data_IF_648222586024
#
_entry.id   IF_648222586024
#
_cell.length_a   1.000
_cell.length_b   1.000
_cell.length_c   1.000
_cell.angle_alpha   90.00
_cell.angle_beta   90.00
_cell.angle_gamma   90.00
#
_symmetry.space_group_name_H-M   'P 1'
#
loop_
_entity.id
_entity.type
_entity.pdbx_description
1 polymer ?
#
# COMPACT_ATOMS: atom_id res chain seq x y z
N UNK A 1 -19.65 26.31 11.29
CA UNK A 1 -19.27 25.11 11.02
C UNK A 1 -20.27 23.87 10.77
N UNK A 2 -20.07 23.36 9.64
CA UNK A 2 -21.02 22.26 9.41
C UNK A 2 -20.66 20.69 10.05
N UNK A 3 -21.38 19.70 10.60
CA UNK A 3 -20.67 18.38 10.80
C UNK A 3 -21.84 17.27 10.11
N UNK A 4 -21.22 16.39 9.38
CA UNK A 4 -21.93 15.98 8.55
C UNK A 4 -21.14 14.31 9.22
N UNK A 5 -22.16 13.48 9.38
CA UNK A 5 -22.12 12.00 10.23
C UNK A 5 -22.67 10.88 9.26
N UNK A 6 -22.05 10.06 9.08
CA UNK A 6 -22.48 9.20 8.16
C UNK A 6 -22.32 7.21 8.67
N UNK A 7 -23.67 6.76 8.89
CA UNK A 7 -23.25 5.35 10.06
C UNK A 7 -22.77 4.62 8.11
N UNK A 8 -21.35 3.65 8.31
CA UNK A 8 -21.00 3.24 7.19
C UNK A 8 -21.49 1.97 7.90
N UNK A 9 -22.17 0.95 6.35
CA UNK A 9 -21.83 -0.61 7.05
C UNK A 9 -20.76 -0.92 6.97
N UNK A 10 -20.24 -2.31 7.23
CA UNK A 10 -18.64 -2.39 7.74
C UNK A 10 -18.14 -2.86 6.38
N UNK A 11 -17.10 -2.11 6.10
CA UNK A 11 -16.26 -3.01 4.90
C UNK A 11 -15.49 -3.83 5.21
N UNK A 12 -15.60 -4.99 4.24
CA UNK A 12 -15.69 -6.43 4.58
C UNK A 12 -13.74 -6.45 4.21
N UNK A 13 -13.13 -5.82 5.44
CA UNK A 13 -11.95 -6.17 5.66
C UNK A 13 -11.82 -5.52 7.03
N UNK A 14 -11.11 -7.41 7.26
CA UNK A 14 -10.26 -7.66 8.79
C UNK A 14 -8.99 -7.02 8.88
N UNK A 15 -9.21 -5.68 9.66
CA UNK A 15 -8.15 -5.25 10.05
C UNK A 15 -7.19 -5.97 10.79
N UNK A 16 -5.90 -6.21 10.66
CA UNK A 16 -4.74 -7.35 11.78
C UNK A 16 -3.81 -6.82 11.55
N UNK A 17 -3.66 -5.34 12.53
CA UNK A 17 -2.63 -4.78 13.04
C UNK A 17 -2.58 -5.52 14.67
N UNK A 18 -0.91 -5.45 14.45
CA UNK A 18 -0.63 -6.58 15.78
C UNK A 18 -0.59 -5.17 16.85
N UNK A 19 -1.46 -5.10 18.24
CA UNK A 19 -1.39 -4.27 18.97
C UNK A 19 -2.75 -3.03 19.12
N UNK A 20 -3.50 -3.52 18.03
CA UNK A 20 -4.72 -2.25 17.89
C UNK A 20 -5.86 -3.03 18.13
N UNK A 21 -7.06 -2.33 18.68
CA UNK A 21 -8.15 -2.42 18.49
C UNK A 21 -8.47 -2.09 17.42
N UNK A 22 -9.71 -2.23 16.66
CA UNK A 22 -10.71 -1.40 15.81
C UNK A 22 -11.02 -0.16 16.36
N UNK A 23 -11.65 -0.35 17.35
CA UNK A 23 -11.72 1.22 18.37
C UNK A 23 -10.00 2.20 18.21
N UNK A 24 -9.19 1.64 18.34
CA UNK A 24 -8.27 2.33 18.42
C UNK A 24 -7.77 2.96 16.74
N UNK A 25 -8.13 2.70 16.01
CA UNK A 25 -7.74 2.87 14.70
C UNK A 25 -8.94 4.40 13.57
N UNK A 26 -8.27 5.04 13.12
CA UNK A 26 -8.72 6.24 12.66
C UNK A 26 -7.91 6.04 11.18
N UNK A 27 -9.20 6.27 10.23
CA UNK A 27 -8.62 6.93 8.38
C UNK A 27 -9.06 8.65 8.74
N UNK A 28 -7.82 9.28 7.75
CA UNK A 28 -8.28 10.44 7.68
C UNK A 28 -7.84 10.86 6.18
N UNK A 29 -8.69 12.18 5.93
CA UNK A 29 -8.40 12.53 4.77
C UNK A 29 -8.44 14.26 5.01
N UNK A 30 -8.10 15.24 4.50
CA UNK A 30 -8.34 16.91 4.33
C UNK A 30 -8.22 17.30 2.68
N UNK A 31 -9.34 18.08 3.05
CA UNK A 31 -9.44 19.34 1.82
C UNK A 31 -9.04 20.42 2.21
N UNK A 32 -7.78 21.13 1.16
CA UNK A 32 -7.50 22.48 1.62
C UNK A 32 -7.66 23.46 0.28
N UNK A 33 -7.51 24.74 0.73
CA UNK A 33 -7.78 25.81 -0.61
C UNK A 33 -6.54 25.72 -0.99
N UNK A 34 -5.10 24.82 -1.64
CA UNK A 34 -4.64 24.72 -2.21
C UNK A 34 -3.12 24.17 -0.82
N UNK A 35 -2.10 23.83 -1.67
CA UNK A 35 -1.19 22.74 -1.40
C UNK A 35 -0.03 23.61 -0.08
N UNK A 36 -0.07 24.92 -0.29
CA UNK A 36 0.61 25.08 1.18
C UNK A 36 -0.06 25.75 2.32
N UNK A 37 0.65 24.88 3.33
CA UNK A 37 0.13 24.88 4.32
C UNK A 37 -0.12 26.35 5.59
N UNK A 38 1.39 27.19 4.78
CA UNK A 38 1.26 28.51 4.79
C UNK A 38 0.01 29.18 5.01
N UNK A 39 -0.35 29.01 3.63
CA UNK A 39 -1.03 30.42 2.86
C UNK A 39 -2.42 29.96 2.73
N UNK A 40 -2.61 28.54 2.46
CA UNK A 40 -3.86 28.17 2.68
C UNK A 40 -4.54 27.43 3.84
N UNK A 41 -6.01 27.09 3.94
CA UNK A 41 -6.85 27.07 5.13
C UNK A 41 -7.04 25.55 4.83
N UNK A 42 -7.51 24.45 5.73
CA UNK A 42 -8.38 23.36 5.65
C UNK A 42 -9.66 23.58 6.00
N UNK A 43 -10.64 23.12 4.77
CA UNK A 43 -12.11 23.16 4.77
C UNK A 43 -12.71 22.46 4.98
N UNK A 44 -11.91 21.61 4.89
CA UNK A 44 -12.84 19.83 5.36
C UNK A 44 -11.85 18.93 5.80
N UNK A 45 -12.39 18.27 6.92
CA UNK A 45 -11.53 17.10 7.13
C UNK A 45 -12.38 15.53 7.62
N UNK A 46 -12.20 14.66 7.11
CA UNK A 46 -12.97 13.78 7.12
C UNK A 46 -12.24 12.63 7.93
N UNK A 47 -13.27 11.98 8.38
CA UNK A 47 -12.48 10.66 9.50
C UNK A 47 -13.54 9.77 9.50
N UNK A 48 -12.67 8.33 9.38
CA UNK A 48 -13.18 7.27 9.74
C UNK A 48 -13.02 6.43 10.91
N UNK A 49 -14.02 6.10 11.66
CA UNK A 49 -13.46 5.44 12.79
C UNK A 49 -14.53 4.80 13.21
N UNK A 50 -14.36 3.17 14.19
CA UNK A 50 -15.56 2.40 14.26
C UNK A 50 -15.50 3.34 16.29
N UNK A 51 -17.33 3.31 15.78
CA UNK A 51 -18.17 3.55 17.26
C UNK A 51 -18.40 2.41 17.93
N UNK A 52 -17.78 2.27 19.06
CA UNK A 52 -18.44 1.28 20.08
C UNK A 52 -19.70 1.26 20.74
N UNK A 53 -20.39 2.40 21.16
CA UNK A 53 -21.95 2.46 21.48
C UNK A 53 -22.76 2.07 20.50
N UNK A 54 -22.80 2.08 18.91
CA UNK A 54 -23.23 1.44 18.23
C UNK A 54 -22.77 0.26 17.00
N UNK A 55 -21.82 0.34 17.71
CA UNK A 55 -21.53 -0.87 16.96
C UNK A 55 -20.99 -0.57 15.07
N UNK A 56 -20.79 0.25 14.92
CA UNK A 56 -20.86 0.56 13.14
C UNK A 56 -19.36 1.46 13.10
N UNK A 57 -18.81 1.36 11.64
CA UNK A 57 -18.08 2.52 11.53
C UNK A 57 -18.67 3.70 11.22
N UNK A 58 -18.07 4.84 11.58
CA UNK A 58 -18.94 5.98 11.41
C UNK A 58 -17.90 7.12 10.65
N UNK A 59 -18.41 7.49 9.76
CA UNK A 59 -17.35 8.82 9.23
C UNK A 59 -18.10 10.00 9.53
N UNK A 60 -17.22 11.02 9.56
CA UNK A 60 -17.26 12.57 10.04
C UNK A 60 -16.53 13.25 9.37
N UNK A 61 -17.50 14.01 8.68
CA UNK A 61 -16.75 15.39 8.09
C UNK A 61 -16.91 16.87 8.89
N UNK A 62 -15.93 17.77 9.09
CA UNK A 62 -15.83 18.61 9.81
C UNK A 62 -15.93 19.77 8.92
N UNK A 63 -16.55 20.23 8.20
CA UNK A 63 -16.79 21.15 7.11
C UNK A 63 -16.87 22.51 7.47
N UNK A 64 -15.86 23.52 7.46
CA UNK A 64 -15.45 24.90 7.41
C UNK A 64 -16.66 25.91 6.15
N UNK A 65 -17.92 26.32 6.78
CA UNK A 65 -18.79 27.04 6.12
C UNK A 65 -18.10 27.89 5.50
N UNK A 66 -17.68 29.09 6.56
CA UNK A 66 -16.83 30.10 5.80
C UNK A 66 -14.87 29.83 6.41
N UNK A 67 -14.31 30.59 5.61
CA UNK A 67 -12.41 30.81 5.49
C UNK A 67 -12.38 31.05 7.32
N UNK A 68 -13.43 31.62 8.19
CA UNK A 68 -12.92 31.70 9.40
C UNK A 68 -13.34 30.90 10.32
N UNK A 69 -13.80 29.24 10.32
CA UNK A 69 -14.54 28.35 10.68
C UNK A 69 -13.30 27.44 11.04
N UNK A 70 -12.33 27.51 10.35
CA UNK A 70 -11.08 26.94 10.15
C UNK A 70 -10.14 26.29 11.51
N UNK A 71 -10.66 27.29 12.11
CA UNK A 71 -10.04 26.75 13.86
C UNK A 71 -11.34 26.26 14.33
N UNK A 72 -12.41 25.97 14.29
CA UNK A 72 -13.78 25.01 14.76
C UNK A 72 -13.52 24.34 14.38
N UNK A 73 -13.39 23.81 12.89
CA UNK A 73 -13.09 22.71 12.66
C UNK A 73 -11.48 21.66 13.29
N UNK A 74 -10.56 22.58 12.90
CA UNK A 74 -9.47 21.86 13.71
C UNK A 74 -9.96 21.15 15.33
N UNK A 75 -10.27 22.45 16.09
CA UNK A 75 -10.54 22.20 17.59
C UNK A 75 -11.31 20.80 17.77
N UNK A 76 -12.35 20.60 17.29
CA UNK A 76 -13.46 19.03 17.14
C UNK A 76 -12.59 18.22 16.33
N UNK A 77 -11.86 17.97 15.17
CA UNK A 77 -10.68 17.56 15.01
C UNK A 77 -9.83 16.78 15.96
N UNK A 78 -9.31 17.67 16.46
CA UNK A 78 -8.23 17.62 17.63
C UNK A 78 -8.37 16.59 19.00
N UNK A 79 -9.81 17.47 19.04
CA UNK A 79 -10.91 16.61 20.13
C UNK A 79 -10.93 15.30 19.64
N UNK A 80 -11.58 14.62 18.69
CA UNK A 80 -12.05 13.19 18.53
C UNK A 80 -10.71 12.52 18.45
N UNK A 81 -9.66 12.91 17.19
CA UNK A 81 -8.32 12.28 17.22
C UNK A 81 -7.77 11.73 18.60
N UNK A 82 -7.92 12.24 19.51
CA UNK A 82 -7.40 12.18 20.88
C UNK A 82 -7.76 10.44 21.59
N UNK A 83 -8.85 10.30 20.73
CA UNK A 83 -9.46 9.05 21.22
C UNK A 83 -8.96 7.67 20.51
N UNK A 84 -7.93 7.81 19.70
CA UNK A 84 -7.33 6.93 18.53
C UNK A 84 -5.67 6.56 18.86
N UNK A 85 -5.28 5.34 18.94
CA UNK A 85 -3.30 5.20 19.05
C UNK A 85 -3.53 5.33 17.37
N UNK A 86 -3.77 4.48 16.29
CA UNK A 86 -3.56 4.56 14.83
C UNK A 86 -4.16 5.63 13.90
N UNK A 87 -3.65 6.19 13.62
CA UNK A 87 -4.11 6.81 12.09
C UNK A 87 -3.35 6.49 10.97
N UNK A 88 -4.24 6.28 9.76
CA UNK A 88 -4.62 5.70 8.82
C UNK A 88 -4.52 6.83 7.90
N UNK A 89 -3.78 7.16 6.70
CA UNK A 89 -3.41 7.61 5.58
C UNK A 89 -3.26 7.09 4.36
N UNK A 90 -3.69 8.21 3.19
CA UNK A 90 -2.96 7.52 2.10
C UNK A 90 -2.31 8.92 1.86
N UNK A 91 -0.84 8.76 1.51
CA UNK A 91 0.13 9.72 2.10
C UNK A 91 -0.18 10.72 2.44
N UNK A 92 -0.40 10.98 3.69
CA UNK A 92 -0.55 11.68 4.69
C UNK A 92 0.19 12.18 5.50
N UNK A 93 1.48 10.91 5.49
CA UNK A 93 2.79 11.67 6.19
C UNK A 93 3.81 12.80 5.77
N UNK A 94 3.19 13.09 4.70
CA UNK A 94 3.94 14.10 2.92
C UNK A 94 2.72 15.46 3.12
N UNK A 95 1.52 15.09 3.28
CA UNK A 95 0.97 16.20 2.98
C UNK A 95 -0.17 16.44 4.06
N UNK A 96 -0.99 15.75 4.58
CA UNK A 96 -2.17 15.78 5.69
C UNK A 96 -1.96 16.01 6.90
N UNK A 97 -0.97 15.14 7.61
CA UNK A 97 -0.31 15.20 9.03
C UNK A 97 0.66 16.57 9.13
N UNK A 98 1.04 17.07 8.23
CA UNK A 98 2.45 18.49 8.43
C UNK A 98 1.19 19.64 8.43
N UNK A 99 0.22 19.62 7.49
CA UNK A 99 -0.69 20.40 7.29
C UNK A 99 -1.57 20.83 8.28
N UNK A 100 -1.72 19.85 8.88
CA UNK A 100 -2.99 20.08 10.08
C UNK A 100 -2.16 20.59 11.10
N UNK A 101 -0.78 19.89 11.82
CA UNK A 101 -0.16 20.49 12.74
C UNK A 101 0.08 21.96 12.84
N UNK A 102 0.82 22.17 11.31
CA UNK A 102 0.99 23.33 11.08
C UNK A 102 -0.61 24.64 11.24
N UNK A 103 -1.46 23.68 10.87
CA UNK A 103 -2.65 24.85 10.85
C UNK A 103 -3.23 25.21 12.67
N UNK A 104 -3.38 23.82 12.70
CA UNK A 104 -3.06 23.84 14.92
C UNK A 104 -2.09 25.03 15.39
N UNK A 105 -1.01 25.09 15.14
CA UNK A 105 0.08 25.66 15.99
C UNK A 105 -0.20 27.38 15.20
N UNK A 106 -0.58 27.71 13.94
CA UNK A 106 -1.34 29.15 13.36
C UNK A 106 -2.51 29.25 14.34
N UNK A 107 -3.09 28.43 14.41
CA UNK A 107 -4.71 28.68 15.24
C UNK A 107 -4.13 28.84 16.83
N UNK A 108 -3.35 28.51 17.38
CA UNK A 108 -2.82 28.84 18.68
C UNK A 108 -3.19 27.61 19.44
N UNK A 109 -3.86 26.13 18.63
CA UNK A 109 -3.87 24.69 19.31
C UNK A 109 -3.26 24.11 19.51
N UNK A 110 -2.39 22.99 20.06
CA UNK A 110 -1.91 22.11 20.87
C UNK A 110 -2.30 20.73 19.85
N UNK A 111 -1.26 20.24 19.10
CA UNK A 111 -1.29 18.93 17.86
C UNK A 111 -1.75 17.96 19.10
N UNK A 112 -2.70 17.03 19.39
CA UNK A 112 -2.45 15.71 19.72
C UNK A 112 -2.15 14.58 18.51
N UNK A 113 -1.82 14.87 17.00
CA UNK A 113 -1.07 14.01 16.97
C UNK A 113 -0.12 13.39 16.42
N UNK A 114 0.83 14.08 17.48
CA UNK A 114 2.31 13.87 17.88
C UNK A 114 1.83 12.31 18.88
N UNK A 115 0.75 11.88 19.08
CA UNK A 115 0.57 10.88 20.14
C UNK A 115 0.25 9.50 19.73
N UNK A 116 -0.21 9.95 17.99
CA UNK A 116 -0.65 8.71 17.31
C UNK A 116 0.71 7.51 16.60
N UNK A 117 0.16 6.43 16.58
CA UNK A 117 1.27 6.06 15.70
C UNK A 117 0.61 6.35 14.18
N UNK A 118 0.99 6.27 13.04
CA UNK A 118 0.82 6.19 11.39
C UNK A 118 1.23 5.33 10.93
N UNK A 119 0.46 5.15 9.96
CA UNK A 119 0.12 4.25 9.49
C UNK A 119 -0.57 4.54 7.78
N UNK A 120 0.62 5.48 6.73
CA UNK A 120 0.97 5.69 5.82
C UNK A 120 0.97 4.39 4.39
N UNK A 121 -0.16 4.57 4.36
CA UNK A 121 -0.16 3.59 2.76
C UNK A 121 0.36 3.37 1.97
N UNK A 122 0.86 4.58 1.57
CA UNK A 122 1.25 4.95 0.49
C UNK A 122 2.84 4.63 0.12
N UNK A 123 3.07 5.12 1.45
CA UNK A 123 4.96 4.37 2.29
C UNK A 123 5.10 2.84 2.26
N UNK A 124 3.94 2.36 2.90
CA UNK A 124 4.23 0.81 2.96
C UNK A 124 3.97 0.30 1.21
N UNK A 125 2.89 0.55 0.51
CA UNK A 125 3.28 0.28 -1.03
C UNK A 125 4.47 0.29 -1.58
N UNK A 126 5.03 1.72 -1.55
CA UNK A 126 6.16 2.17 -1.71
C UNK A 126 7.24 0.92 -1.50
N UNK A 127 7.43 0.84 -0.75
CA UNK A 127 8.26 0.07 -0.74
C UNK A 127 8.38 -1.57 -1.15
N UNK A 128 6.72 -2.22 -1.31
CA UNK A 128 6.20 -3.58 -1.82
C UNK A 128 6.44 -3.21 -3.23
N UNK A 129 6.32 -2.29 -3.97
CA UNK A 129 6.09 -1.73 -5.42
C UNK A 129 6.83 -2.56 -6.44
N UNK A 130 8.17 -2.84 -5.99
CA UNK A 130 8.66 -4.09 -6.97
C UNK A 130 8.10 -5.39 -7.46
N UNK A 131 7.41 -6.11 -5.96
CA UNK A 131 6.75 -6.90 -6.33
C UNK A 131 5.14 -6.89 -6.88
N UNK A 132 4.44 -5.37 -7.14
CA UNK A 132 3.69 -5.17 -7.57
C UNK A 132 3.39 -4.64 -8.80
N UNK A 133 2.22 -5.51 -9.72
CA UNK A 133 2.17 -5.08 -10.82
C UNK A 133 1.43 -3.65 -11.62
N UNK A 134 1.79 -2.80 -10.86
CA UNK A 134 1.22 -1.36 -10.81
C UNK A 134 1.70 -0.08 -11.77
N UNK A 135 1.15 0.21 -12.33
CA UNK A 135 2.00 1.43 -13.33
C UNK A 135 2.45 2.65 -12.48
N UNK A 136 1.92 2.97 -11.21
CA UNK A 136 1.72 4.00 -10.41
C UNK A 136 1.21 3.97 -9.18
N UNK A 137 1.11 4.45 -8.27
CA UNK A 137 1.06 4.32 -6.60
C UNK A 137 -0.16 5.62 -6.13
N UNK A 138 -0.71 6.33 -7.31
CA UNK A 138 -1.63 6.90 -6.80
C UNK A 138 -2.84 6.18 -6.32
N UNK A 139 -3.60 6.51 -5.37
CA UNK A 139 -4.59 5.91 -4.64
C UNK A 139 -5.45 5.36 -6.15
N UNK A 140 -6.39 5.79 -6.92
CA UNK A 140 -6.69 5.30 -7.50
C UNK A 140 -6.26 4.68 -8.61
N UNK A 141 -5.23 4.32 -8.98
CA UNK A 141 -4.34 3.09 -9.79
C UNK A 141 -4.42 1.76 -8.35
N UNK A 142 -4.59 2.03 -7.25
CA UNK A 142 -4.18 1.03 -6.59
C UNK A 142 -5.40 0.67 -5.96
N UNK A 143 -6.65 1.43 -6.06
CA UNK A 143 -8.29 0.87 -6.04
C UNK A 143 -8.53 0.06 -7.50
N UNK A 144 -8.14 0.75 -8.27
CA UNK A 144 -8.37 0.31 -9.46
C UNK A 144 -8.05 -1.68 -10.04
N UNK A 145 -6.45 -1.63 -9.37
CA UNK A 145 -6.65 -2.90 -9.40
C UNK A 145 -6.87 -3.74 -8.10
N UNK A 146 -7.31 -3.18 -7.14
CA UNK A 146 -8.64 -4.09 -6.22
C UNK A 146 -10.31 -4.11 -7.32
N UNK A 147 -10.49 -3.73 -7.92
CA UNK A 147 -11.35 -3.74 -8.81
C UNK A 147 -12.61 -2.65 -8.25
N UNK A 148 -12.08 -1.46 -7.43
CA UNK A 148 -12.78 -0.48 -6.69
C UNK A 148 -12.71 0.58 -8.46
N UNK A 149 -14.30 0.81 -8.78
CA UNK A 149 -14.48 1.78 -9.72
C UNK A 149 -14.99 2.71 -9.13
N UNK A 150 -14.85 3.69 -8.72
CA UNK A 150 -15.21 4.94 -8.67
C UNK A 150 -15.78 5.68 -9.69
N UNK A 151 -17.01 6.06 -9.50
CA UNK A 151 -18.03 7.67 -10.59
C UNK A 151 -16.98 9.19 -9.77
N UNK A 152 -15.81 8.94 -10.81
CA UNK A 152 -15.02 9.93 -9.96
C UNK A 152 -15.02 11.08 -10.61
N UNK A 153 -15.47 12.05 -11.07
CA UNK A 153 -15.94 13.02 -11.71
C UNK A 153 -14.87 14.15 -11.70
N UNK A 154 -14.25 14.25 -9.98
CA UNK A 154 -13.42 15.56 -9.74
C UNK A 154 -12.42 15.07 -9.18
N UNK A 155 -11.88 16.12 -9.64
CA UNK A 155 -9.87 16.31 -8.74
C UNK A 155 -10.42 17.01 -7.73
N UNK A 156 -9.08 17.13 -6.67
CA UNK A 156 -8.98 17.43 -5.48
C UNK A 156 -8.98 19.18 -5.64
N UNK A 157 -8.28 19.26 -6.61
CA UNK A 157 -8.38 20.88 -7.31
C UNK A 157 -9.75 21.34 -8.09
N UNK A 158 -10.53 20.45 -8.23
CA UNK A 158 -12.18 20.96 -8.84
C UNK A 158 -12.37 21.53 -7.29
N UNK A 159 -12.42 20.31 -6.80
CA UNK A 159 -12.91 21.02 -5.36
C UNK A 159 -12.61 22.18 -4.09
N UNK A 160 -11.40 22.71 -4.83
CA UNK A 160 -10.81 24.08 -4.40
C UNK A 160 -11.65 24.72 -5.31
N UNK A 161 -12.16 24.69 -6.36
CA UNK A 161 -12.80 25.98 -7.30
C UNK A 161 -14.26 26.38 -6.35
N UNK A 162 -14.70 24.71 -6.29
CA UNK A 162 -16.31 24.33 -6.05
C UNK A 162 -16.37 24.98 -4.87
N UNK A 163 -15.20 25.17 -3.80
CA UNK A 163 -15.03 25.40 -2.47
C UNK A 163 -15.74 27.32 -2.30
N UNK A 164 -14.64 27.52 -3.45
CA UNK A 164 -14.78 29.23 -2.98
C UNK A 164 -15.98 29.50 -3.64
N UNK A 165 -16.55 29.17 -4.67
CA UNK A 165 -18.08 29.42 -5.35
C UNK A 165 -19.10 29.16 -4.51
N UNK A 166 -18.90 27.88 -3.54
CA UNK A 166 -19.87 27.51 -2.85
C UNK A 166 -19.78 28.80 -1.06
N UNK A 167 -18.56 29.83 -1.21
CA UNK A 167 -18.56 30.66 -0.56
C UNK A 167 -19.16 31.71 -0.82
N UNK A 168 -19.60 32.12 -2.15
CA UNK A 168 -20.10 33.11 -2.68
C UNK A 168 -21.75 33.10 -2.65
N UNK A 169 -21.97 31.68 -3.60
CA UNK A 169 -23.23 31.39 -3.88
C UNK A 169 -23.73 30.56 -2.83
N UNK A 170 -23.22 29.76 -1.82
CA UNK A 170 -23.82 28.94 -1.21
C UNK A 170 -24.74 27.57 -2.43
N UNK A 171 -24.47 26.93 -2.87
CA UNK A 171 -25.17 26.26 -3.82
C UNK A 171 -24.55 25.12 -3.45
N UNK A 172 -25.76 24.63 -2.58
CA UNK A 172 -25.26 23.47 -1.82
C UNK A 172 -25.15 22.04 -3.16
N UNK A 173 -25.58 22.20 -4.23
CA UNK A 173 -24.80 21.07 -5.30
C UNK A 173 -23.45 21.49 -5.36
N UNK A 174 -22.51 22.46 -4.73
CA UNK A 174 -21.09 22.54 -4.74
C UNK A 174 -20.55 22.06 -3.72
N UNK A 175 -21.27 21.77 -2.69
CA UNK A 175 -21.18 21.61 -1.27
C UNK A 175 -21.25 19.59 -1.23
N UNK A 176 -22.21 19.12 -2.05
CA UNK A 176 -22.37 17.76 -1.93
C UNK A 176 -21.68 17.41 -3.29
N UNK A 177 -21.26 17.88 -4.00
CA UNK A 177 -19.71 17.77 -4.71
C UNK A 177 -18.61 17.45 -3.51
N UNK A 178 -18.51 18.47 -3.17
CA UNK A 178 -17.19 18.32 -2.22
C UNK A 178 -17.25 17.52 -1.05
N UNK A 179 -18.45 17.26 -0.39
CA UNK A 179 -18.67 16.07 0.92
C UNK A 179 -18.46 14.61 0.03
N UNK A 180 -18.94 14.58 -1.10
CA UNK A 180 -18.88 13.43 -1.53
C UNK A 180 -17.48 12.74 -2.42
N UNK A 181 -17.21 13.93 -2.86
CA UNK A 181 -15.27 13.71 -2.65
C UNK A 181 -14.62 13.16 -1.48
N UNK A 182 -14.59 13.89 -0.82
CA UNK A 182 -14.08 13.49 0.60
C UNK A 182 -14.51 12.36 1.59
N UNK A 183 -15.49 12.01 1.11
CA UNK A 183 -16.49 10.64 1.35
C UNK A 183 -16.15 9.92 0.85
N UNK A 184 -15.96 9.68 -0.64
CA UNK A 184 -15.09 8.53 -1.48
C UNK A 184 -14.18 7.87 -1.11
N UNK A 185 -13.48 9.43 -1.38
CA UNK A 185 -11.98 9.12 -0.85
C UNK A 185 -11.15 8.58 0.79
N UNK A 186 -12.25 8.50 1.53
CA UNK A 186 -12.27 7.90 2.57
C UNK A 186 -12.65 6.72 2.62
N UNK A 187 -14.23 6.06 2.43
CA UNK A 187 -14.92 5.02 2.19
C UNK A 187 -14.09 4.13 1.77
N UNK A 188 -13.53 4.76 0.62
CA UNK A 188 -12.50 3.31 -0.22
C UNK A 188 -11.29 3.19 0.27
N UNK A 189 -10.51 4.13 0.57
CA UNK A 189 -9.70 3.97 1.51
C UNK A 189 -9.45 2.66 2.28
N UNK A 190 -10.47 2.33 3.03
CA UNK A 190 -10.68 0.80 3.72
C UNK A 190 -10.25 -0.02 3.29
N UNK A 191 -10.97 -0.34 2.08
CA UNK A 191 -10.97 -1.74 0.94
C UNK A 191 -9.37 -1.68 0.24
N UNK A 192 -8.86 -0.32 0.49
CA UNK A 192 -7.18 -0.62 -0.30
C UNK A 192 -6.17 -0.97 0.61
N UNK A 193 -6.96 -1.20 1.89
CA UNK A 193 -6.28 -1.96 2.92
C UNK A 193 -5.85 -3.88 1.82
N UNK A 194 -6.55 -3.83 1.41
CA UNK A 194 -6.59 -5.05 0.89
C UNK A 194 -5.13 -5.45 -0.39
N UNK A 195 -4.63 -4.32 -0.61
CA UNK A 195 -3.48 -4.24 -1.44
C UNK A 195 -2.11 -5.50 -0.65
N UNK A 196 -2.11 -5.69 0.41
CA UNK A 196 -1.39 -6.06 1.09
C UNK A 196 -1.80 -7.22 0.98
N UNK A 197 -2.87 -7.58 1.18
CA UNK A 197 -2.81 -9.45 0.97
C UNK A 197 -2.53 -9.86 -0.64
N UNK A 198 -2.86 -9.24 -1.48
CA UNK A 198 -2.07 -8.88 -2.46
C UNK A 198 -0.47 -9.35 -2.75
N UNK A 199 -0.05 -7.85 -1.53
CA UNK A 199 1.48 -8.14 -1.41
C UNK A 199 1.86 -9.66 -0.85
N UNK A 200 1.22 -10.09 0.12
CA UNK A 200 1.37 -11.21 0.38
C UNK A 200 1.52 -12.42 -0.56
N UNK A 201 0.28 -12.45 -1.23
CA UNK A 201 -0.03 -13.53 -1.94
C UNK A 201 1.01 -13.53 -3.22
N UNK A 202 1.82 -12.27 -4.10
CA UNK A 202 2.84 -12.18 -4.55
C UNK A 202 4.04 -12.77 -4.15
N UNK A 203 4.03 -12.37 -2.57
CA UNK A 203 5.67 -12.98 -2.19
C UNK A 203 5.73 -14.37 -1.55
N UNK A 204 4.49 -15.15 -1.51
CA UNK A 204 4.03 -16.99 -1.13
C UNK A 204 4.43 -17.72 -2.09
N UNK A 205 4.96 -18.55 -1.84
CA UNK A 205 4.68 -19.62 -2.83
C UNK A 205 3.64 -20.96 -1.82
N UNK A 206 2.94 -21.47 -2.39
CA UNK A 206 2.73 -22.73 -1.45
C UNK A 206 3.04 -24.31 -2.59
N UNK A 207 3.62 -24.86 -1.74
CA UNK A 207 3.94 -26.07 -1.86
C UNK A 207 3.38 -27.31 -0.72
N UNK A 208 3.90 -28.50 -1.87
CA UNK A 208 3.54 -29.89 -1.36
C UNK A 208 4.71 -30.40 -0.92
N UNK A 209 5.19 -30.94 0.03
CA UNK A 209 6.31 -31.41 0.64
C UNK A 209 6.04 -32.68 1.86
N UNK A 210 6.43 -33.60 1.29
CA UNK A 210 6.18 -35.37 2.11
C UNK A 210 4.36 -34.97 2.09
N UNK A 211 3.41 -34.97 1.62
CA UNK A 211 1.78 -34.90 2.13
C UNK A 211 1.35 -33.23 2.79
N UNK A 212 2.33 -32.63 3.17
CA UNK A 212 1.96 -31.63 3.95
C UNK A 212 2.41 -30.20 3.28
N UNK A 213 0.89 -29.20 3.30
CA UNK A 213 1.18 -28.16 3.16
C UNK A 213 2.30 -27.04 3.24
N UNK A 214 3.56 -26.89 2.63
CA UNK A 214 4.45 -25.70 3.08
C UNK A 214 4.11 -24.89 2.73
N UNK A 215 3.98 -23.46 2.96
CA UNK A 215 4.33 -22.27 2.47
C UNK A 215 5.47 -21.31 2.64
N UNK A 216 5.91 -20.53 1.46
CA UNK A 216 7.29 -20.40 1.14
C UNK A 216 7.12 -18.69 1.45
N UNK A 217 7.37 -17.93 2.15
CA UNK A 217 7.43 -16.53 1.87
C UNK A 217 8.68 -16.04 1.66
N UNK A 218 8.52 -15.26 0.54
CA UNK A 218 9.65 -14.31 -0.03
C UNK A 218 9.77 -13.31 1.18
N UNK A 219 11.14 -12.87 1.76
CA UNK A 219 11.42 -11.70 2.73
C UNK A 219 11.77 -10.64 1.69
N UNK A 220 12.61 -10.66 1.45
CA UNK A 220 13.70 -10.12 0.56
C UNK A 220 13.92 -10.53 -0.97
N UNK A 221 14.52 -9.45 -1.92
CA UNK A 221 15.44 -10.06 -3.18
C UNK A 221 16.27 -8.91 -3.32
N UNK A 222 17.85 -9.79 -2.88
CA UNK A 222 18.66 -8.54 -3.07
C UNK A 222 19.15 -8.78 -4.11
N UNK A 223 19.61 -7.39 -4.88
CA UNK A 223 20.94 -7.65 -6.21
C UNK A 223 22.31 -6.95 -5.34
N UNK A 224 23.22 -7.83 -6.09
CA UNK A 224 24.49 -7.38 -5.51
C UNK A 224 25.45 -7.20 -6.88
N UNK A 225 25.84 -6.49 -7.47
CA UNK A 225 26.91 -6.77 -8.48
C UNK A 225 25.79 -7.63 -9.24
N UNK A 226 26.25 -8.22 -9.89
CA UNK A 226 25.40 -9.75 -10.44
C UNK A 226 25.06 -10.84 -9.78
N UNK A 227 25.16 -10.95 -8.50
CA UNK A 227 24.57 -11.56 -7.76
C UNK A 227 23.24 -10.84 -7.36
N UNK A 228 22.09 -12.67 -7.77
CA UNK A 228 20.54 -12.44 -7.41
C UNK A 228 20.78 -13.19 -6.21
N UNK A 229 20.01 -12.50 -5.05
CA UNK A 229 19.66 -13.44 -3.73
C UNK A 229 18.44 -13.56 -3.51
N UNK A 230 18.05 -14.61 -3.42
CA UNK A 230 16.49 -14.36 -2.50
C UNK A 230 16.28 -15.09 -1.37
N UNK A 231 16.21 -13.89 -0.03
CA UNK A 231 15.83 -14.63 1.09
C UNK A 231 14.48 -14.90 1.42
N UNK A 232 13.97 -15.93 1.83
CA UNK A 232 12.79 -16.96 1.97
C UNK A 232 12.95 -17.37 3.61
N UNK A 233 11.73 -17.39 4.17
CA UNK A 233 11.19 -18.21 5.00
C UNK A 233 9.63 -19.30 4.85
N UNK A 234 9.94 -20.20 5.35
CA UNK A 234 8.84 -21.45 5.76
C UNK A 234 8.15 -21.37 6.76
N UNK A 235 7.08 -21.25 6.78
CA UNK A 235 5.98 -22.24 8.17
C UNK A 235 6.38 -23.61 8.84
N UNK A 236 7.52 -24.28 8.31
CA UNK A 236 7.70 -25.23 8.96
C UNK A 236 9.32 -25.25 8.86
N UNK A 237 10.02 -26.49 9.70
CA UNK A 237 11.54 -26.16 10.22
C UNK A 237 11.53 -27.33 8.94
N UNK A 238 13.00 -27.75 8.61
CA UNK A 238 13.61 -28.33 7.96
C UNK A 238 14.65 -29.09 8.77
N UNK A 239 15.43 -30.35 8.18
CA UNK A 239 16.72 -30.38 8.69
C UNK A 239 17.56 -29.82 7.49
N UNK A 240 19.00 -29.35 8.27
CA UNK A 240 19.66 -28.30 6.92
C UNK A 240 20.39 -29.40 5.80
N UNK A 241 19.36 -28.53 4.82
CA UNK A 241 20.08 -28.38 3.59
C UNK A 241 21.31 -27.30 2.89
N UNK A 242 21.87 -27.88 2.08
CA UNK A 242 22.84 -26.80 1.73
C UNK A 242 23.87 -27.60 0.45
N UNK A 243 23.47 -27.30 -0.42
CA UNK A 243 23.95 -27.27 -1.75
C UNK A 243 24.98 -25.50 -2.42
N UNK A 244 25.95 -26.17 -2.90
CA UNK A 244 26.92 -25.35 -3.42
C UNK A 244 26.81 -25.82 -5.29
N UNK A 245 26.70 -25.13 -6.22
CA UNK A 245 27.07 -25.42 -6.99
C UNK A 245 28.05 -24.43 -8.11
N UNK A 246 28.47 -24.81 -9.21
CA UNK A 246 29.37 -23.14 -9.94
C UNK A 246 27.99 -22.31 -10.47
N UNK A 247 26.50 -22.96 -10.37
CA UNK A 247 25.25 -22.19 -11.09
C UNK A 247 24.56 -21.29 -9.97
N UNK A 248 24.65 -22.02 -9.19
CA UNK A 248 23.87 -21.61 -7.47
C UNK A 248 24.29 -22.01 -6.65
N UNK A 249 23.82 -21.32 -5.28
CA UNK A 249 23.94 -22.00 -3.54
C UNK A 249 22.45 -22.06 -3.16
N UNK A 250 22.07 -22.93 -2.68
CA UNK A 250 21.08 -23.34 -2.05
C UNK A 250 20.98 -23.31 -0.42
N UNK A 251 20.49 -22.95 0.58
CA UNK A 251 20.73 -23.24 1.65
C UNK A 251 18.94 -23.11 2.33
N UNK A 252 18.66 -23.87 3.15
CA UNK A 252 17.32 -24.26 4.35
C UNK A 252 18.06 -24.48 5.38
N UNK A 253 17.87 -23.44 6.22
CA UNK A 253 18.59 -23.72 7.49
C UNK A 253 17.15 -23.58 8.40
N UNK A 254 16.84 -24.44 9.30
CA UNK A 254 15.97 -24.53 9.46
C UNK A 254 14.52 -24.05 9.42
N UNK A 255 14.08 -22.71 8.93
CA UNK A 255 13.07 -21.97 8.48
C UNK A 255 13.44 -21.27 7.69
N UNK A 256 14.70 -21.15 7.53
CA UNK A 256 14.81 -19.97 6.15
C UNK A 256 15.42 -20.28 5.26
N UNK A 257 14.89 -19.53 4.46
CA UNK A 257 15.49 -20.11 3.06
C UNK A 257 16.33 -19.19 2.12
N UNK A 258 17.82 -19.71 1.71
CA UNK A 258 18.20 -18.36 0.50
C UNK A 258 18.79 -19.16 -0.44
N UNK A 259 18.74 -18.28 -1.63
CA UNK A 259 19.31 -18.83 -2.99
C UNK A 259 19.90 -17.97 -3.61
N UNK A 260 20.78 -18.51 -3.72
CA UNK A 260 21.99 -17.21 -4.80
C UNK A 260 22.36 -17.69 -6.29
N UNK A 261 22.46 -17.10 -7.23
CA UNK A 261 23.17 -17.36 -8.31
C UNK A 261 23.27 -15.86 -9.16
N UNK A 262 23.94 -16.29 -10.05
CA UNK A 262 24.09 -15.24 -10.91
C UNK A 262 23.07 -14.90 -12.16
N UNK A 263 22.97 -13.10 -12.10
CA UNK A 263 22.21 -12.70 -12.79
C UNK A 263 22.65 -11.52 -13.94
N UNK A 264 22.25 -11.46 -15.03
CA UNK A 264 22.91 -10.98 -16.02
C UNK A 264 21.87 -9.51 -16.67
N UNK A 265 22.00 -8.53 -16.89
CA UNK A 265 21.79 -7.25 -16.98
C UNK A 265 21.42 -7.25 -18.71
N UNK A 266 20.64 -6.88 -18.85
CA UNK A 266 20.38 -6.41 -20.39
C UNK A 266 19.02 -5.94 -20.80
N UNK A 267 18.41 -5.33 -22.48
CA UNK A 267 17.44 -5.00 -22.66
C UNK A 267 16.80 -5.71 -22.90
N UNK A 268 15.25 -6.03 -22.52
CA UNK A 268 13.91 -6.80 -23.34
C UNK A 268 13.24 -5.90 -24.51
N UNK A 269 13.42 -4.75 -24.43
CA UNK A 269 13.07 -3.72 -25.44
C UNK A 269 14.21 -2.36 -25.92
N UNK A 270 14.04 -2.10 -26.63
CA UNK A 270 15.03 -0.81 -27.13
C UNK A 270 15.01 0.19 -26.17
N UNK A 271 13.94 0.23 -24.78
CA UNK A 271 13.87 1.38 -24.09
C UNK A 271 13.56 0.45 -22.69
N UNK A 272 13.23 -0.82 -22.47
CA UNK A 272 13.08 -1.31 -21.17
C UNK A 272 14.65 -2.51 -20.77
N UNK A 273 15.33 -1.79 -19.87
CA UNK A 273 16.50 -2.88 -19.31
C UNK A 273 15.53 -3.74 -18.50
N UNK A 274 16.13 -5.07 -18.53
CA UNK A 274 15.60 -6.26 -17.68
C UNK A 274 17.08 -6.60 -16.71
N UNK A 275 16.98 -7.78 -15.85
CA UNK A 275 17.74 -8.44 -15.22
C UNK A 275 16.60 -9.56 -15.56
N UNK A 276 17.82 -11.08 -16.08
CA UNK A 276 18.05 -11.78 -15.92
C UNK A 276 18.26 -13.54 -15.97
N UNK A 277 18.56 -14.27 -15.82
CA UNK A 277 18.96 -15.47 -15.68
C UNK A 277 19.30 -16.77 -16.81
N UNK A 278 20.02 -17.26 -17.13
CA UNK A 278 20.61 -18.34 -18.12
C UNK A 278 20.75 -19.54 -17.23
N UNK A 279 19.71 -20.29 -17.35
CA UNK A 279 19.05 -21.86 -16.90
C UNK A 279 19.96 -22.86 -17.65
N UNK A 280 20.82 -22.34 -18.87
CA UNK A 280 21.29 -23.47 -19.83
C UNK A 280 22.11 -24.81 -18.74
N UNK A 281 22.80 -24.71 -17.66
CA UNK A 281 23.22 -25.88 -17.06
C UNK A 281 22.48 -26.36 -16.08
N UNK A 282 21.51 -25.54 -15.37
CA UNK A 282 20.95 -26.01 -14.06
C UNK A 282 20.51 -27.39 -14.22
N UNK A 283 20.49 -28.28 -13.57
CA UNK A 283 19.85 -29.55 -13.56
C UNK A 283 18.44 -29.95 -13.89
N UNK A 284 17.57 -28.90 -13.16
CA UNK A 284 15.75 -29.23 -13.94
C UNK A 284 15.11 -27.46 -14.64
N UNK A 285 16.42 -27.49 -15.72
CA UNK A 285 16.10 -26.65 -16.61
C UNK A 285 14.76 -26.80 -17.46
N UNK A 286 14.80 -28.15 -17.86
CA UNK A 286 13.37 -28.31 -18.45
C UNK A 286 11.65 -28.23 -18.04
N UNK A 287 12.04 -28.22 -16.47
CA UNK A 287 10.50 -27.15 -15.58
C UNK A 287 10.43 -25.80 -16.00
N UNK A 288 12.28 -25.18 -16.25
CA UNK A 288 12.07 -23.71 -16.64
C UNK A 288 11.79 -22.86 -17.70
N UNK A 289 10.51 -22.53 -17.62
CA UNK A 289 9.64 -21.21 -18.49
C UNK A 289 9.74 -19.94 -18.42
N UNK A 290 10.21 -19.20 -18.87
CA UNK A 290 9.47 -17.64 -18.62
C UNK A 290 8.22 -17.66 -18.64
N UNK A 291 7.59 -16.86 -17.77
CA UNK A 291 6.23 -16.56 -17.51
C UNK A 291 5.80 -15.37 -17.54
N UNK A 292 7.18 -14.68 -18.41
CA UNK A 292 6.53 -12.74 -18.46
C UNK A 292 6.02 -13.24 -19.98
N UNK A 293 5.26 -11.61 -19.95
CA UNK A 293 4.91 -11.23 -21.21
C UNK A 293 5.65 -11.00 -22.69
N UNK A 294 7.08 -11.28 -22.13
CA UNK A 294 7.94 -11.04 -23.49
C UNK A 294 8.30 -12.33 -24.08
N UNK A 295 8.70 -12.28 -25.07
CA UNK A 295 9.66 -13.33 -26.08
C UNK A 295 11.10 -13.21 -25.72
N UNK A 296 11.25 -14.35 -25.35
CA UNK A 296 12.76 -14.89 -24.86
C UNK A 296 13.29 -15.82 -25.28
N UNK A 297 14.84 -16.14 -25.27
CA UNK A 297 15.04 -17.49 -25.62
C UNK A 297 14.81 -18.87 -24.43
N UNK A 298 14.65 -19.92 -24.65
CA UNK A 298 14.04 -21.08 -23.69
C UNK A 298 14.96 -21.24 -22.53
N UNK A 299 16.21 -20.83 -22.73
CA UNK A 299 17.30 -20.91 -21.49
C UNK A 299 17.09 -19.80 -20.81
N UNK A 300 15.94 -18.51 -21.29
CA UNK A 300 16.94 -17.79 -20.64
C UNK A 300 15.53 -17.06 -19.60
N UNK A 301 15.38 -17.02 -18.49
CA UNK A 301 13.97 -16.69 -17.18
C UNK A 301 14.13 -14.93 -17.15
N UNK A 302 13.52 -14.30 -17.25
CA UNK A 302 13.33 -12.94 -16.58
C UNK A 302 13.16 -12.75 -15.15
N UNK A 303 14.04 -11.99 -14.16
CA UNK A 303 13.92 -11.72 -12.82
C UNK A 303 13.12 -10.39 -12.81
N UNK A 304 13.33 -8.94 -13.58
CA UNK A 304 13.12 -8.09 -13.13
C UNK A 304 13.10 -7.49 -14.47
N UNK A 305 11.84 -6.11 -15.08
CA UNK A 305 12.04 -5.44 -16.04
C UNK A 305 11.94 -4.13 -15.28
N UNK A 306 13.20 -3.32 -15.65
CA UNK A 306 12.67 -2.07 -15.07
C UNK A 306 12.39 -1.91 -13.51
N UNK A 307 11.92 -1.12 -12.80
CA UNK A 307 11.75 -1.67 -11.43
C UNK A 307 10.80 -2.71 -10.91
N UNK A 308 10.40 -3.47 -11.61
CA UNK A 308 9.47 -4.38 -11.61
C UNK A 308 9.75 -5.91 -11.25
N UNK A 309 10.08 -6.67 -10.17
CA UNK A 309 10.16 -7.90 -10.30
C UNK A 309 9.22 -9.33 -11.14
N UNK A 310 9.87 -10.07 -12.09
CA UNK A 310 8.73 -10.90 -12.45
C UNK A 310 8.38 -12.36 -11.51
N UNK A 311 7.61 -11.85 -10.59
CA UNK A 311 7.48 -12.57 -9.39
C UNK A 311 7.00 -13.47 -9.92
N UNK A 312 6.41 -14.45 -10.85
CA UNK A 312 5.98 -15.58 -11.40
C UNK A 312 7.02 -16.31 -12.10
N UNK A 313 8.43 -15.82 -12.28
CA UNK A 313 9.45 -16.65 -12.79
C UNK A 313 10.32 -16.70 -11.19
N UNK A 314 10.42 -15.97 -10.59
CA UNK A 314 11.31 -16.38 -9.13
C UNK A 314 9.97 -17.57 -8.50
N UNK A 315 9.20 -16.87 -8.07
CA UNK A 315 8.52 -18.43 -7.62
C UNK A 315 8.73 -19.42 -8.63
N UNK A 316 9.07 -19.65 -9.74
CA UNK A 316 9.10 -21.28 -10.41
C UNK A 316 10.53 -21.46 -10.46
N UNK A 317 10.99 -20.76 -10.21
CA UNK A 317 13.26 -20.83 -9.83
C UNK A 317 12.61 -21.31 -8.15
N UNK A 318 12.34 -20.29 -7.55
CA UNK A 318 12.16 -20.88 -6.43
C UNK A 318 11.58 -22.71 -5.84
N UNK A 319 10.57 -22.91 -6.73
CA UNK A 319 10.08 -24.19 -6.51
C UNK A 319 11.08 -24.64 -6.94
N UNK A 320 11.41 -25.07 -8.37
CA UNK A 320 11.66 -25.84 -8.53
C UNK A 320 13.63 -26.47 -7.87
N UNK A 321 14.02 -25.31 -7.41
CA UNK A 321 15.13 -25.43 -6.57
C UNK A 321 14.84 -26.07 -5.47
N UNK A 322 13.86 -25.74 -4.61
CA UNK A 322 12.96 -26.53 -3.66
C UNK A 322 13.24 -28.13 -3.50
N UNK A 323 11.96 -28.15 -4.74
CA UNK A 323 11.84 -29.42 -4.93
C UNK A 323 12.84 -30.81 -6.11
N UNK A 324 14.03 -29.81 -6.47
CA UNK A 324 15.19 -30.66 -6.64
C UNK A 324 16.02 -31.26 -5.50
N UNK A 325 15.69 -30.08 -4.30
CA UNK A 325 16.80 -30.06 -3.44
C UNK A 325 16.39 -31.29 -1.91
N UNK A 326 14.81 -31.72 -2.08
CA UNK A 326 14.59 -32.61 -1.00
C UNK A 326 13.92 -34.12 -1.73
#
# INVERSE_FOLDING_TARGET
MKIYNHILNPPDYKFNFKNFSIEDICFLDIETTGLSKENNLIYLIGLIHYNKENSSWNLVQYFADSKNEEKNILKEFNCLINNFELLITYNGLSFDIPFIDHRLNKNGLKSNLKKLKNFDIYRRIKKESPYLELENLRLKTVEKSLGIFRDDKYTGKDCIKFYYEYLDSKDERLLERILKHNYDDLYYLVPVMKIFDIVEDAKTIPLILQNREVKIKIRDIDLKGDMFQICSESNIKVKDIIYYTDEYNFQWIENKLKIRFESKKGMITPTKECIFVNVSNWPFKKNLKDLSQYMVPNNIILLKVEEKFVMDNIKLILNEMILSSI
#
